data_IF_036161523760
#
_entry.id   IF_036161523760
#
_cell.length_a   1.000
_cell.length_b   1.000
_cell.length_c   1.000
_cell.angle_alpha   90.00
_cell.angle_beta   90.00
_cell.angle_gamma   90.00
#
_symmetry.space_group_name_H-M   'P 1'
#
loop_
_entity.id
_entity.type
_entity.pdbx_description
1 polymer ?
#
# COMPACT_ATOMS: atom_id res chain seq x y z
N UNK A 1 26.11 -0.53 23.12
CA UNK A 1 25.14 -0.77 21.39
C UNK A 1 25.82 0.36 20.86
N UNK A 2 26.51 0.31 19.39
CA UNK A 2 26.81 1.66 18.93
C UNK A 2 25.53 2.36 18.77
N UNK A 3 25.43 3.84 18.80
CA UNK A 3 24.59 4.37 18.12
C UNK A 3 23.77 4.92 16.80
N UNK A 4 24.96 3.87 15.70
CA UNK A 4 24.66 3.98 14.63
C UNK A 4 23.85 2.42 14.31
N UNK A 5 23.94 1.40 15.32
CA UNK A 5 23.81 0.17 14.94
C UNK A 5 22.41 -0.04 15.88
N UNK A 6 21.91 1.01 16.62
CA UNK A 6 20.41 1.33 17.32
C UNK A 6 19.53 1.76 15.66
N UNK A 7 20.31 3.16 15.42
CA UNK A 7 19.92 3.43 13.88
C UNK A 7 19.24 2.87 13.06
N UNK A 8 20.34 1.76 12.42
CA UNK A 8 20.10 1.42 11.43
C UNK A 8 19.11 0.37 11.29
N UNK A 9 19.14 -0.80 12.72
CA UNK A 9 17.73 -1.45 12.88
C UNK A 9 16.86 -0.14 12.55
N UNK A 10 16.37 0.31 13.37
CA UNK A 10 15.53 1.74 13.43
C UNK A 10 14.90 2.19 12.00
N UNK A 11 15.82 2.50 11.24
CA UNK A 11 15.13 2.86 9.97
C UNK A 11 15.09 1.41 9.14
N UNK A 12 15.82 0.54 9.51
CA UNK A 12 15.11 -0.74 8.37
C UNK A 12 13.77 -1.05 9.18
N UNK A 13 13.68 -1.18 10.28
CA UNK A 13 11.99 -0.94 11.27
C UNK A 13 10.90 -0.71 10.48
N UNK A 14 11.12 0.90 10.12
CA UNK A 14 10.71 1.59 9.49
C UNK A 14 10.29 1.58 8.74
N UNK A 15 10.75 0.61 7.74
CA UNK A 15 11.18 0.76 5.78
C UNK A 15 11.52 2.04 5.73
N UNK A 16 12.04 2.88 6.44
CA UNK A 16 12.92 4.20 5.87
C UNK A 16 14.08 3.69 4.75
N UNK A 17 13.94 3.20 3.58
CA UNK A 17 15.18 2.71 3.09
C UNK A 17 16.16 3.57 1.93
N UNK A 18 15.94 5.15 2.00
CA UNK A 18 16.47 6.13 1.17
C UNK A 18 17.44 6.55 2.71
N UNK A 19 17.12 6.50 3.48
CA UNK A 19 17.82 6.86 5.16
C UNK A 19 18.32 6.12 5.61
N UNK A 20 18.36 4.89 5.44
CA UNK A 20 18.81 3.46 5.81
C UNK A 20 20.06 3.74 4.76
N UNK A 21 20.25 3.94 3.75
CA UNK A 21 20.86 3.86 2.29
C UNK A 21 22.42 4.50 2.55
N UNK A 22 21.36 6.05 2.56
CA UNK A 22 22.43 6.97 2.76
C UNK A 22 23.30 6.72 3.70
N UNK A 23 22.93 6.52 5.06
CA UNK A 23 23.62 6.68 6.27
C UNK A 23 24.67 5.42 6.14
N UNK A 24 24.34 4.13 5.15
CA UNK A 24 25.25 3.09 4.88
C UNK A 24 26.29 4.25 3.95
N UNK A 25 26.09 5.11 3.22
CA UNK A 25 27.08 5.20 2.34
C UNK A 25 28.02 6.06 3.29
N UNK A 26 27.15 7.43 4.34
CA UNK A 26 28.10 8.05 5.11
C UNK A 26 29.00 7.20 5.21
N UNK A 27 28.60 6.19 6.80
CA UNK A 27 30.20 5.32 7.49
C UNK A 27 29.93 4.20 7.09
N UNK A 28 30.48 4.01 5.91
CA UNK A 28 30.45 2.59 5.10
C UNK A 28 30.98 1.84 5.94
N UNK A 29 32.22 1.70 6.18
CA UNK A 29 33.27 1.17 7.48
C UNK A 29 32.70 0.34 8.58
N UNK A 30 31.81 1.11 9.19
CA UNK A 30 31.10 0.73 10.40
C UNK A 30 30.16 0.35 10.17
N UNK A 31 29.12 0.72 9.06
CA UNK A 31 27.78 0.21 8.38
C UNK A 31 28.35 -1.60 7.75
N UNK A 32 29.52 -1.82 7.19
CA UNK A 32 29.77 -2.81 6.94
C UNK A 32 29.80 -4.01 7.97
N UNK A 33 29.80 -3.64 9.14
CA UNK A 33 30.52 -4.83 10.14
C UNK A 33 29.13 -4.65 11.13
N UNK A 34 28.40 -3.64 11.20
CA UNK A 34 27.03 -3.55 12.14
C UNK A 34 26.42 -4.86 11.00
N UNK A 35 26.43 -4.69 9.57
CA UNK A 35 25.36 -5.65 9.08
C UNK A 35 26.13 -7.05 8.87
N UNK A 36 27.43 -7.26 8.89
CA UNK A 36 27.71 -8.54 8.59
C UNK A 36 26.97 -9.24 10.13
N UNK A 37 26.99 -7.95 11.12
CA UNK A 37 25.91 -9.38 12.69
C UNK A 37 24.37 -9.15 12.43
N UNK A 38 24.16 -8.19 11.81
CA UNK A 38 22.55 -8.08 11.23
C UNK A 38 21.68 -9.14 10.73
N UNK A 39 22.97 -9.43 9.58
CA UNK A 39 22.50 -10.16 7.93
C UNK A 39 23.97 -11.59 8.04
N UNK A 40 23.96 -11.97 9.16
CA UNK A 40 25.00 -12.97 8.97
C UNK A 40 24.90 -13.95 7.71
N UNK A 41 24.13 -14.77 7.40
CA UNK A 41 23.56 -15.28 6.61
C UNK A 41 23.97 -15.29 5.05
N UNK A 42 23.35 -13.73 4.87
CA UNK A 42 23.69 -13.01 3.53
C UNK A 42 24.99 -12.67 3.61
N UNK A 43 25.85 -12.64 4.20
CA UNK A 43 27.20 -12.15 4.09
C UNK A 43 28.02 -13.79 3.83
N UNK A 44 27.99 -14.36 4.24
CA UNK A 44 27.99 -15.76 4.11
C UNK A 44 28.41 -16.62 3.14
N UNK A 45 26.96 -15.90 1.96
CA UNK A 45 26.08 -16.55 0.89
C UNK A 45 27.36 -15.94 -0.45
N UNK A 46 27.42 -14.48 -0.01
CA UNK A 46 28.52 -13.67 -0.60
C UNK A 46 29.77 -14.37 -0.76
N UNK A 47 30.46 -14.69 0.47
CA UNK A 47 32.02 -15.11 0.93
C UNK A 47 32.25 -16.31 0.24
N UNK A 48 31.24 -17.31 -0.23
CA UNK A 48 31.78 -18.33 -0.55
C UNK A 48 32.14 -18.50 -1.87
N UNK A 49 32.24 -17.04 -2.93
CA UNK A 49 33.64 -17.19 -3.84
C UNK A 49 32.61 -17.58 -5.37
N UNK A 50 31.51 -18.02 -5.13
CA UNK A 50 30.99 -18.21 -6.72
C UNK A 50 29.01 -17.27 -6.37
N UNK A 51 28.78 -16.49 -6.99
CA UNK A 51 27.56 -16.25 -7.04
C UNK A 51 27.13 -17.26 -8.36
N UNK A 52 26.06 -18.01 -7.97
CA UNK A 52 26.12 -19.32 -9.42
C UNK A 52 25.12 -17.88 -10.83
N UNK A 53 25.48 -17.14 -10.61
CA UNK A 53 25.20 -15.65 -11.10
C UNK A 53 25.90 -14.91 -11.95
N UNK A 54 27.48 -15.43 -11.29
CA UNK A 54 28.52 -14.47 -11.68
C UNK A 54 28.77 -14.62 -13.29
N UNK A 55 28.68 -16.03 -13.67
CA UNK A 55 28.78 -16.39 -15.18
C UNK A 55 27.96 -15.63 -15.98
N UNK A 56 26.46 -15.11 -15.31
CA UNK A 56 25.37 -14.71 -15.83
C UNK A 56 25.72 -12.80 -16.39
N UNK A 57 26.46 -12.95 -14.94
CA UNK A 57 27.28 -10.83 -15.07
C UNK A 57 27.81 -10.92 -16.32
N UNK A 58 28.76 -11.45 -16.53
CA UNK A 58 29.92 -11.71 -17.03
C UNK A 58 29.21 -11.55 -18.78
N UNK A 59 28.41 -12.40 -19.09
CA UNK A 59 27.82 -12.97 -20.20
C UNK A 59 27.01 -11.91 -20.36
N UNK A 60 26.69 -11.20 -19.68
CA UNK A 60 25.29 -9.71 -19.95
C UNK A 60 26.31 -8.33 -20.59
N UNK A 61 27.77 -8.81 -20.12
CA UNK A 61 28.53 -7.16 -20.22
C UNK A 61 29.26 -7.86 -21.31
N UNK A 62 29.24 -9.23 -21.43
CA UNK A 62 29.98 -9.17 -23.33
C UNK A 62 28.84 -9.16 -24.24
N UNK A 63 27.79 -9.10 -23.90
CA UNK A 63 26.16 -8.87 -25.08
C UNK A 63 26.50 -7.32 -25.03
N UNK A 64 26.90 -6.87 -23.83
CA UNK A 64 26.68 -5.23 -24.01
C UNK A 64 27.26 -4.03 -24.22
N UNK A 65 28.85 -5.26 -24.26
CA UNK A 65 30.08 -4.58 -25.43
C UNK A 65 29.78 -5.00 -26.84
N UNK A 66 29.09 -5.94 -27.10
CA UNK A 66 28.75 -6.80 -28.90
C UNK A 66 27.60 -5.64 -29.11
N UNK A 67 26.91 -4.58 -28.08
CA UNK A 67 25.80 -3.79 -28.87
C UNK A 67 24.32 -4.71 -28.91
N UNK A 68 24.59 -6.35 -28.37
CA UNK A 68 23.48 -6.98 -28.93
C UNK A 68 22.58 -6.83 -27.37
N UNK A 69 21.66 -6.16 -27.64
CA UNK A 69 20.60 -5.12 -26.39
C UNK A 69 19.36 -6.25 -26.19
N UNK A 70 19.46 -6.99 -27.07
CA UNK A 70 18.22 -8.18 -27.00
C UNK A 70 18.80 -9.06 -26.40
N UNK A 71 19.94 -10.07 -26.42
CA UNK A 71 20.30 -11.21 -25.64
C UNK A 71 21.23 -10.80 -24.37
N UNK A 72 21.16 -9.34 -24.05
CA UNK A 72 21.62 -8.73 -22.79
C UNK A 72 20.56 -8.74 -22.11
N UNK A 73 19.40 -8.09 -22.42
CA UNK A 73 18.33 -7.83 -21.68
C UNK A 73 17.84 -9.59 -21.28
N UNK A 74 17.87 -10.83 -22.00
CA UNK A 74 17.26 -12.00 -21.43
C UNK A 74 18.40 -12.73 -20.59
N UNK A 75 19.64 -12.45 -20.46
CA UNK A 75 20.78 -12.44 -19.27
C UNK A 75 19.89 -11.64 -18.52
N UNK A 76 20.24 -10.71 -18.23
CA UNK A 76 19.66 -9.59 -17.03
C UNK A 76 17.98 -10.57 -16.53
N UNK A 77 17.20 -10.63 -17.24
CA UNK A 77 16.09 -11.42 -16.65
C UNK A 77 16.23 -12.73 -16.35
N UNK A 78 16.82 -13.11 -16.84
CA UNK A 78 17.36 -14.48 -15.98
C UNK A 78 17.79 -14.50 -14.79
N UNK A 79 19.00 -13.92 -14.66
CA UNK A 79 19.16 -13.52 -13.46
C UNK A 79 18.86 -13.16 -12.37
N UNK A 80 17.94 -11.92 -12.85
CA UNK A 80 16.71 -11.39 -11.90
C UNK A 80 15.71 -12.23 -11.69
N UNK A 81 15.32 -13.22 -12.34
CA UNK A 81 14.54 -14.12 -12.10
C UNK A 81 14.75 -15.28 -11.22
N UNK A 82 16.28 -15.90 -11.06
CA UNK A 82 16.82 -16.46 -10.29
C UNK A 82 17.26 -15.93 -8.69
N UNK A 83 16.95 -14.66 -8.59
CA UNK A 83 17.33 -13.90 -7.34
C UNK A 83 18.64 -13.47 -7.59
N UNK A 84 19.24 -13.03 -8.26
CA UNK A 84 20.56 -12.49 -8.29
C UNK A 84 21.16 -11.51 -7.17
N UNK A 85 21.80 -11.59 -6.33
CA UNK A 85 22.58 -10.88 -5.45
C UNK A 85 22.95 -9.53 -6.29
N UNK A 86 23.32 -9.00 -7.44
CA UNK A 86 24.19 -8.61 -7.82
C UNK A 86 23.21 -7.31 -8.38
N UNK A 87 23.17 -6.12 -7.68
CA UNK A 87 22.35 -5.07 -7.69
C UNK A 87 22.51 -3.68 -9.54
N UNK A 88 23.61 -4.52 -9.70
CA UNK A 88 23.82 -4.00 -11.14
C UNK A 88 22.96 -4.73 -12.04
N UNK A 89 22.56 -6.00 -11.91
CA UNK A 89 21.44 -6.94 -12.93
C UNK A 89 20.53 -5.88 -13.05
N UNK A 90 19.72 -5.30 -11.76
CA UNK A 90 18.49 -4.84 -11.58
C UNK A 90 18.79 -3.51 -12.52
N UNK A 91 19.61 -2.59 -12.18
CA UNK A 91 20.66 -1.49 -12.49
C UNK A 91 20.17 -1.31 -14.02
N UNK A 92 21.25 -1.84 -14.52
CA UNK A 92 21.17 -2.18 -15.72
C UNK A 92 19.79 -2.81 -16.59
N UNK A 93 19.30 -3.44 -16.63
CA UNK A 93 17.67 -3.89 -16.99
C UNK A 93 16.87 -3.07 -16.91
N UNK A 94 16.54 -2.64 -15.59
CA UNK A 94 15.75 -1.16 -15.46
C UNK A 94 15.99 -0.10 -16.49
N UNK A 95 17.39 0.61 -16.85
CA UNK A 95 18.02 1.06 -17.78
C UNK A 95 17.68 1.30 -19.32
N UNK A 96 17.41 -0.39 -19.40
CA UNK A 96 17.07 -0.93 -20.97
C UNK A 96 15.89 -1.18 -21.22
N UNK A 97 14.91 -1.20 -20.16
CA UNK A 97 13.53 -1.32 -20.33
C UNK A 97 13.28 0.08 -19.97
N UNK A 98 13.90 1.27 -19.37
CA UNK A 98 13.36 2.53 -19.55
C UNK A 98 13.68 3.36 -20.98
N UNK A 99 14.65 2.70 -21.53
CA UNK A 99 14.76 3.13 -23.31
C UNK A 99 14.08 2.82 -23.83
N UNK A 100 12.95 1.76 -23.44
CA UNK A 100 11.72 0.97 -24.25
C UNK A 100 10.45 1.16 -24.39
N UNK A 101 10.67 2.75 -23.17
CA UNK A 101 9.91 2.91 -22.63
C UNK A 101 8.75 2.01 -22.13
N UNK A 102 9.09 0.95 -21.18
CA UNK A 102 8.87 -0.17 -20.64
C UNK A 102 8.18 0.40 -19.16
N UNK A 103 7.28 1.17 -18.88
CA UNK A 103 7.90 1.90 -17.34
C UNK A 103 7.24 0.89 -16.61
N UNK A 104 6.40 -0.40 -16.57
CA UNK A 104 6.21 -1.09 -16.36
C UNK A 104 6.53 -2.04 -15.46
N UNK A 105 7.56 -2.57 -16.38
CA UNK A 105 8.94 -3.65 -16.30
C UNK A 105 9.47 -2.92 -15.48
N UNK A 106 10.50 -1.37 -15.34
CA UNK A 106 11.27 -0.61 -14.80
C UNK A 106 10.50 -0.52 -13.32
N UNK A 107 9.20 -0.63 -13.20
CA UNK A 107 8.39 -0.29 -11.72
C UNK A 107 8.57 -2.16 -11.47
N UNK A 108 8.32 -3.43 -11.97
CA UNK A 108 8.39 -4.16 -11.28
C UNK A 108 10.22 -4.36 -11.13
N UNK A 109 11.17 -4.54 -12.31
CA UNK A 109 12.54 -4.69 -11.37
C UNK A 109 12.95 -3.66 -10.38
N UNK A 110 12.80 -2.66 -10.15
CA UNK A 110 13.10 -1.55 -9.06
C UNK A 110 12.36 -2.76 -7.43
N UNK A 111 11.07 -3.25 -7.87
CA UNK A 111 10.22 -3.71 -7.07
C UNK A 111 11.08 -5.01 -6.14
N UNK A 112 11.54 -5.47 -7.38
CA UNK A 112 11.95 -6.75 -6.95
C UNK A 112 13.23 -6.63 -6.45
N UNK A 113 14.14 -5.37 -6.60
CA UNK A 113 15.16 -5.88 -5.75
C UNK A 113 15.20 -4.94 -4.68
N UNK A 114 13.91 -4.36 -3.81
CA UNK A 114 13.71 -4.28 -2.60
C UNK A 114 12.85 -5.08 -1.97
N UNK A 115 12.34 -6.28 -2.54
CA UNK A 115 11.26 -6.80 -1.64
C UNK A 115 12.34 -8.40 -1.52
N UNK A 116 13.81 -8.05 -1.82
CA UNK A 116 14.87 -9.06 -1.67
C UNK A 116 16.04 -9.02 -0.55
N UNK A 117 16.23 -9.38 -0.06
CA UNK A 117 16.91 -9.28 1.02
C UNK A 117 18.55 -8.02 0.89
N UNK A 118 19.14 -8.00 -0.02
CA UNK A 118 20.28 -7.49 -0.70
C UNK A 118 20.59 -6.22 -0.64
N UNK A 119 19.52 -5.65 -0.97
CA UNK A 119 19.24 -4.07 -1.24
C UNK A 119 19.52 -3.50 0.56
N UNK A 120 19.44 -4.38 1.23
CA UNK A 120 19.88 -4.07 3.04
C UNK A 120 21.58 -4.25 3.34
N UNK A 121 22.33 -4.78 2.20
CA UNK A 121 23.79 -4.36 2.41
C UNK A 121 24.28 -2.95 1.82
N UNK A 122 25.37 -2.73 3.06
CA UNK A 122 25.93 -1.50 2.79
C UNK A 122 26.60 -1.58 1.25
N UNK A 123 27.19 -2.75 0.85
CA UNK A 123 28.01 -2.62 -0.15
C UNK A 123 26.99 -2.43 -1.80
N UNK A 124 25.61 -2.45 -1.51
CA UNK A 124 24.92 -2.77 -2.86
C UNK A 124 24.31 -0.69 -2.48
N UNK A 125 24.63 -0.13 -1.16
CA UNK A 125 23.94 0.66 -1.04
C UNK A 125 23.65 2.04 -2.06
N UNK A 126 24.91 2.36 -2.67
CA UNK A 126 24.78 3.47 -4.28
C UNK A 126 23.83 2.79 -5.44
N UNK A 127 23.90 1.80 -5.27
CA UNK A 127 23.15 0.95 -7.02
C UNK A 127 21.41 1.28 -5.98
N UNK A 128 21.48 0.77 -5.10
CA UNK A 128 20.18 0.76 -4.47
C UNK A 128 19.33 2.08 -4.53
N UNK A 129 20.21 2.92 -4.20
CA UNK A 129 19.82 4.66 -3.97
C UNK A 129 19.28 5.27 -4.98
N UNK A 130 20.21 4.66 -6.34
CA UNK A 130 19.34 5.09 -7.97
C UNK A 130 18.52 4.35 -8.60
N UNK A 131 18.27 2.79 -8.13
CA UNK A 131 17.17 1.98 -8.28
C UNK A 131 15.66 2.58 -6.99
N UNK A 132 16.14 3.45 -5.92
CA UNK A 132 14.91 3.87 -5.26
C UNK A 132 14.66 5.23 -5.63
N UNK A 133 15.85 6.48 -6.40
CA UNK A 133 15.11 7.13 -7.38
C UNK A 133 14.50 6.85 -8.57
N UNK A 134 14.53 6.20 -9.22
CA UNK A 134 13.76 5.48 -10.18
C UNK A 134 12.60 4.91 -9.97
N UNK A 135 12.31 4.54 -8.95
CA UNK A 135 10.89 3.69 -8.69
C UNK A 135 10.47 4.96 -7.58
N UNK A 136 11.16 6.02 -7.48
CA UNK A 136 10.18 6.93 -6.59
C UNK A 136 9.79 7.95 -7.76
N UNK A 137 10.57 8.26 -8.68
CA UNK A 137 10.01 9.22 -10.16
C UNK A 137 9.02 8.84 -10.72
N UNK A 138 9.02 7.04 -10.65
CA UNK A 138 7.70 6.48 -11.48
C UNK A 138 6.15 6.34 -10.65
N UNK A 139 6.91 6.26 -9.62
CA UNK A 139 5.54 6.65 -8.32
C UNK A 139 5.05 7.97 -8.02
N UNK A 140 6.06 9.08 -8.35
CA UNK A 140 5.71 10.21 -8.56
C UNK A 140 4.79 10.67 -9.99
N UNK A 141 5.45 9.89 -11.11
CA UNK A 141 4.51 9.99 -12.70
C UNK A 141 3.40 9.35 -12.37
N UNK A 142 3.03 8.65 -12.10
CA UNK A 142 1.68 7.45 -11.79
C UNK A 142 1.30 8.73 -10.56
N UNK A 143 1.31 8.83 -9.83
CA UNK A 143 0.14 9.67 -9.13
C UNK A 143 -0.15 11.01 -9.62
N UNK A 144 0.93 11.38 -10.21
CA UNK A 144 0.46 12.53 -11.18
C UNK A 144 -0.69 12.60 -12.24
N UNK A 145 -0.27 11.25 -13.01
CA UNK A 145 -1.35 10.58 -13.79
C UNK A 145 -3.10 10.33 -13.03
N UNK A 146 -2.88 9.71 -11.90
CA UNK A 146 -4.35 9.54 -11.41
C UNK A 146 -4.62 10.72 -11.08
N UNK A 147 -4.09 12.03 -9.99
CA UNK A 147 -4.01 13.24 -9.81
C UNK A 147 -5.29 14.15 -10.59
N UNK A 148 -4.66 13.56 -12.03
CA UNK A 148 -4.82 14.59 -13.51
C UNK A 148 -6.41 14.14 -13.45
N UNK A 149 -6.58 12.29 -14.21
CA UNK A 149 -7.61 11.65 -14.53
C UNK A 149 -8.68 12.03 -12.85
N UNK A 150 -8.28 11.98 -11.77
CA UNK A 150 -8.89 12.14 -10.92
C UNK A 150 -9.79 13.70 -11.08
N UNK A 151 -8.75 14.50 -11.31
CA UNK A 151 -9.52 15.98 -11.62
C UNK A 151 -10.27 15.96 -12.41
N UNK A 152 -10.23 15.86 -13.86
CA UNK A 152 -11.00 15.35 -15.00
C UNK A 152 -11.98 14.64 -14.79
N UNK A 153 -12.22 13.82 -14.38
CA UNK A 153 -13.46 13.05 -13.60
C UNK A 153 -14.62 13.83 -13.05
N UNK A 154 -14.18 14.28 -11.96
CA UNK A 154 -14.71 15.08 -11.00
C UNK A 154 -15.03 16.45 -11.57
N UNK A 155 -14.46 17.11 -12.42
CA UNK A 155 -14.98 18.40 -12.93
C UNK A 155 -16.34 17.86 -14.08
N UNK A 156 -15.81 16.71 -14.66
CA UNK A 156 -16.70 16.13 -16.06
C UNK A 156 -18.36 15.88 -14.95
N UNK A 157 -18.69 15.51 -13.73
CA UNK A 157 -19.33 15.24 -12.98
C UNK A 157 -19.85 16.08 -12.07
N UNK A 158 -19.60 17.64 -12.51
CA UNK A 158 -20.19 18.83 -11.76
C UNK A 158 -19.71 18.94 -10.35
N UNK A 159 -18.96 17.93 -9.76
CA UNK A 159 -18.21 18.34 -8.10
C UNK A 159 -17.83 19.32 -7.67
N UNK A 160 -18.45 20.19 -6.76
CA UNK A 160 -17.49 21.31 -6.07
C UNK A 160 -16.47 21.05 -5.34
N UNK A 161 -15.30 21.94 -4.40
CA UNK A 161 -14.32 21.96 -4.04
C UNK A 161 -13.31 21.44 -4.33
N UNK A 162 -13.02 21.18 -6.21
CA UNK A 162 -11.95 20.30 -6.58
C UNK A 162 -10.68 20.74 -6.44
N UNK A 163 -10.59 22.50 -6.53
CA UNK A 163 -9.32 22.72 -6.31
C UNK A 163 -8.23 22.42 -4.66
N UNK A 164 -8.91 22.33 -3.60
CA UNK A 164 -8.98 22.39 -2.11
C UNK A 164 -8.62 20.75 -2.29
N UNK A 165 -9.50 19.75 -2.86
CA UNK A 165 -9.00 18.26 -2.85
C UNK A 165 -8.26 18.16 -3.75
N UNK A 166 -7.68 18.22 -4.56
CA UNK A 166 -6.71 18.36 -5.84
C UNK A 166 -5.51 18.99 -5.12
N UNK A 167 -5.06 19.82 -4.29
CA UNK A 167 -4.15 20.31 -3.82
C UNK A 167 -3.68 19.09 -2.23
N UNK A 168 -4.72 19.23 -1.76
CA UNK A 168 -4.69 17.92 -0.28
C UNK A 168 -3.93 16.66 -1.33
N UNK A 169 -4.51 16.33 -2.40
CA UNK A 169 -3.96 14.74 -2.66
C UNK A 169 -2.86 14.96 -3.42
N UNK A 170 -2.11 16.18 -3.75
CA UNK A 170 -0.89 16.14 -4.09
C UNK A 170 -0.11 16.61 -3.46
N UNK A 171 0.04 17.38 -2.14
CA UNK A 171 0.33 17.33 -1.00
C UNK A 171 0.86 15.94 -0.24
N UNK A 172 0.23 15.15 -0.32
CA UNK A 172 -0.16 13.40 0.04
C UNK A 172 0.74 12.55 -0.92
N UNK A 173 0.78 13.01 -2.27
CA UNK A 173 1.25 12.16 -3.26
C UNK A 173 2.49 11.30 -2.93
N UNK A 174 3.34 11.41 -1.92
CA UNK A 174 4.44 10.57 -1.51
C UNK A 174 4.44 9.77 -0.51
N UNK A 175 3.01 10.05 0.43
CA UNK A 175 2.71 9.09 1.09
C UNK A 175 1.55 8.55 1.20
N UNK A 176 1.68 6.66 0.32
CA UNK A 176 1.16 6.04 -0.10
C UNK A 176 -0.31 5.58 0.75
N UNK A 177 -0.11 6.17 1.96
CA UNK A 177 -1.32 5.58 2.52
C UNK A 177 -2.26 6.87 2.52
N UNK A 178 -1.66 8.07 2.98
CA UNK A 178 -2.69 9.14 2.88
C UNK A 178 -2.96 9.45 1.52
N UNK A 179 -2.40 9.66 0.40
CA UNK A 179 -3.23 9.53 -0.95
C UNK A 179 -3.98 8.35 -1.54
N UNK A 180 -4.28 6.79 -0.91
CA UNK A 180 -4.97 6.22 -0.78
C UNK A 180 -5.95 6.66 -0.51
N UNK A 181 -6.24 6.83 1.03
CA UNK A 181 -7.32 7.48 1.75
C UNK A 181 -7.82 8.74 0.81
N UNK A 182 -7.55 9.29 0.57
CA UNK A 182 -7.72 10.79 -0.26
C UNK A 182 -8.52 10.41 -1.46
N UNK A 183 -7.83 9.30 -2.17
CA UNK A 183 -8.09 9.06 -3.36
C UNK A 183 -9.87 8.29 -3.29
N UNK A 184 -9.55 7.52 -2.24
CA UNK A 184 -11.11 6.80 -1.70
C UNK A 184 -12.24 8.30 -1.55
N UNK A 185 -12.10 8.64 -1.01
CA UNK A 185 -12.58 10.16 -0.77
C UNK A 185 -13.01 10.97 -2.77
N UNK A 186 -12.14 10.92 -3.51
CA UNK A 186 -12.82 11.23 -4.58
C UNK A 186 -13.54 10.21 -5.62
N UNK A 187 -13.37 8.55 -5.12
CA UNK A 187 -14.31 7.85 -5.47
C UNK A 187 -15.61 7.43 -5.42
N UNK A 188 -15.78 7.97 -3.65
CA UNK A 188 -16.55 8.09 -3.37
C UNK A 188 -17.74 9.04 -4.02
N UNK A 189 -16.84 10.52 -4.23
CA UNK A 189 -17.57 11.85 -4.70
C UNK A 189 -18.07 10.93 -6.07
N UNK A 190 -17.11 10.76 -6.91
CA UNK A 190 -18.23 10.20 -8.44
C UNK A 190 -18.53 9.08 -8.13
N UNK A 191 -19.32 8.34 -6.99
CA UNK A 191 -20.10 7.03 -6.84
C UNK A 191 -21.47 7.88 -6.38
N UNK A 192 -21.33 9.17 -5.72
CA UNK A 192 -22.52 9.72 -5.16
C UNK A 192 -23.24 10.61 -6.63
N UNK A 193 -22.28 11.51 -7.29
CA UNK A 193 -22.24 12.38 -8.01
C UNK A 193 -23.11 11.54 -9.29
N UNK A 194 -22.49 10.12 -9.58
CA UNK A 194 -23.64 9.10 -10.52
C UNK A 194 -24.63 8.98 -10.28
N UNK A 195 -25.19 8.93 -9.19
CA UNK A 195 -26.12 8.30 -8.43
C UNK A 195 -27.11 9.57 -8.33
N UNK A 196 -27.00 10.50 -8.71
CA UNK A 196 -28.10 11.97 -8.50
C UNK A 196 -27.07 12.87 -7.90
N UNK A 197 -26.41 12.62 -6.82
CA UNK A 197 -26.23 13.85 -5.98
C UNK A 197 -25.33 14.72 -6.28
N UNK A 198 -25.97 15.83 -5.96
CA UNK A 198 -24.53 17.37 -5.68
C UNK A 198 -23.98 17.07 -4.73
N UNK A 199 -22.38 16.92 -5.37
CA UNK A 199 -21.62 16.54 -4.41
C UNK A 199 -20.89 17.59 -4.15
N UNK A 200 -20.02 18.25 -2.64
CA UNK A 200 -19.28 19.08 -2.53
C UNK A 200 -17.60 18.07 -1.70
N UNK A 201 -16.51 18.46 -2.47
CA UNK A 201 -15.65 17.72 -1.18
C UNK A 201 -15.41 19.19 -0.53
N UNK A 202 -15.00 18.61 0.83
CA UNK A 202 -14.42 19.51 1.89
C UNK A 202 -13.16 18.57 2.75
N UNK A 203 -12.92 19.54 3.80
CA UNK A 203 -11.83 18.79 4.74
C UNK A 203 -13.21 18.13 5.93
N UNK A 204 -14.09 18.29 6.51
CA UNK A 204 -14.50 17.13 7.11
C UNK A 204 -16.20 17.74 7.54
N UNK A 205 -17.31 16.77 7.36
CA UNK A 205 -17.02 15.31 6.93
C UNK A 205 -16.42 15.41 5.38
N UNK A 206 -15.99 14.64 4.94
CA UNK A 206 -14.98 14.74 3.70
C UNK A 206 -15.84 15.19 2.17
N UNK A 207 -17.34 14.57 2.27
CA UNK A 207 -18.35 15.20 1.58
C UNK A 207 -19.70 16.01 1.80
N UNK A 208 -20.24 16.90 1.23
CA UNK A 208 -21.57 17.16 1.95
C UNK A 208 -22.29 17.02 0.52
N UNK A 209 -23.34 16.51 0.31
CA UNK A 209 -24.09 15.72 -0.42
C UNK A 209 -25.45 16.31 -0.44
N UNK A 210 -26.37 16.67 -1.73
CA UNK A 210 -28.08 17.00 -1.35
C UNK A 210 -28.38 16.78 -2.81
N UNK A 211 -29.18 16.19 -2.41
CA UNK A 211 -30.21 14.99 -3.34
C UNK A 211 -32.25 15.55 -3.21
N UNK A 212 -32.49 15.64 -3.73
CA UNK A 212 -34.01 15.99 -3.99
C UNK A 212 -34.46 17.05 -2.70
N UNK A 213 -33.52 18.27 -2.45
CA UNK A 213 -33.74 19.62 -1.88
C UNK A 213 -32.93 19.23 0.00
N UNK A 214 -32.70 17.72 0.09
CA UNK A 214 -32.11 17.37 1.22
C UNK A 214 -30.75 17.55 1.36
N UNK A 215 -30.43 18.14 2.43
CA UNK A 215 -29.09 17.48 2.70
C UNK A 215 -27.86 16.88 3.12
N UNK A 216 -26.89 16.45 3.14
CA UNK A 216 -25.96 14.80 4.09
C UNK A 216 -25.00 14.81 3.89
N UNK A 217 -24.41 14.45 4.69
CA UNK A 217 -23.17 14.61 5.04
C UNK A 217 -22.30 13.27 4.88
N UNK A 218 -21.13 12.74 4.35
CA UNK A 218 -20.74 11.26 4.07
C UNK A 218 -19.31 11.76 4.38
N UNK A 219 -18.62 10.78 5.77
CA UNK A 219 -17.67 10.62 6.11
C UNK A 219 -16.60 9.51 5.50
N UNK A 220 -15.60 9.09 4.65
CA UNK A 220 -14.74 8.01 3.83
C UNK A 220 -13.67 7.98 4.80
N UNK A 221 -14.10 6.27 4.49
CA UNK A 221 -12.91 5.47 5.71
C UNK A 221 -12.47 4.16 4.60
N UNK A 222 -11.41 4.17 4.76
CA UNK A 222 -10.88 3.19 4.25
C UNK A 222 -10.11 1.98 5.35
N UNK A 223 -10.79 0.96 5.51
CA UNK A 223 -9.69 -0.29 6.03
C UNK A 223 -9.07 -1.01 4.77
N UNK A 224 -7.63 -1.09 4.87
CA UNK A 224 -6.48 -1.74 4.52
C UNK A 224 -6.56 -3.04 4.96
N UNK A 225 -5.38 -3.76 4.09
CA UNK A 225 -5.70 -5.24 4.25
C UNK A 225 -4.82 -5.42 5.84
N UNK A 226 -4.73 -5.98 6.19
CA UNK A 226 -4.40 -6.11 7.43
C UNK A 226 -3.36 -7.60 7.51
N UNK A 227 -2.71 -8.22 8.63
CA UNK A 227 -1.40 -9.08 8.90
C UNK A 227 -2.77 -10.73 8.44
N UNK A 228 -3.94 -10.74 9.65
CA UNK A 228 -5.10 -11.30 9.30
C UNK A 228 -5.35 -11.43 7.59
N UNK A 229 -5.42 -10.76 7.17
CA UNK A 229 -5.50 -10.98 5.33
C UNK A 229 -4.32 -11.77 4.95
N UNK A 230 -3.65 -11.50 5.15
CA UNK A 230 -2.26 -12.45 4.10
C UNK A 230 -2.21 -14.16 5.51
N UNK A 231 -2.68 -13.99 6.11
CA UNK A 231 -2.80 -15.58 6.87
C UNK A 231 -3.79 -16.26 6.03
N UNK A 232 -4.86 -15.21 5.70
CA UNK A 232 -6.43 -15.86 5.56
C UNK A 232 -6.05 -16.68 3.88
N UNK A 233 -5.54 -14.89 2.99
CA UNK A 233 -5.18 -15.71 1.52
C UNK A 233 -4.46 -16.49 1.62
N UNK A 234 -2.87 -16.67 2.43
CA UNK A 234 -2.22 -18.09 2.37
C UNK A 234 -2.79 -19.33 2.65
N UNK A 235 -3.66 -19.54 3.70
CA UNK A 235 -4.65 -20.69 3.89
C UNK A 235 -5.54 -20.84 2.91
N UNK A 236 -6.15 -19.67 2.06
CA UNK A 236 -7.17 -20.06 1.17
C UNK A 236 -6.36 -20.44 -0.07
N UNK A 237 -5.28 -20.32 -0.03
CA UNK A 237 -4.46 -20.36 -1.28
C UNK A 237 -3.76 -21.78 -1.15
N UNK A 238 -3.53 -22.34 -0.03
CA UNK A 238 -2.90 -23.87 0.15
C UNK A 238 -4.43 -24.79 0.27
N UNK A 239 -3.65 -26.09 -0.80
CA UNK A 239 -4.61 -26.57 -1.15
C UNK A 239 -4.98 -28.10 0.21
N UNK A 240 -4.01 -27.81 0.75
CA UNK A 240 -3.91 -28.98 2.34
C UNK A 240 -4.04 -28.47 3.58
N UNK A 241 -4.07 -26.76 3.84
CA UNK A 241 -4.50 -26.30 4.84
C UNK A 241 -6.18 -26.61 5.08
N UNK A 242 -6.53 -26.97 4.81
CA UNK A 242 -8.12 -27.34 5.29
C UNK A 242 -8.02 -29.19 5.31
N UNK A 243 -7.02 -29.90 5.12
CA UNK A 243 -7.43 -31.31 5.69
C UNK A 243 -6.71 -31.64 7.02
N UNK A 244 -7.49 -32.11 7.93
CA UNK A 244 -7.37 -32.50 9.29
C UNK A 244 -7.71 -34.52 9.31
N UNK A 245 -7.26 -35.57 9.72
CA UNK A 245 -7.34 -36.78 9.95
C UNK A 245 -9.11 -37.51 9.92
N UNK A 246 -10.11 -35.97 10.06
CA UNK A 246 -11.26 -36.15 10.07
C UNK A 246 -11.77 -35.60 7.78
N UNK A 247 -10.97 -35.52 7.40
CA UNK A 247 -10.84 -34.69 6.39
C UNK A 247 -11.06 -33.77 6.15
N UNK A 248 -11.63 -32.45 5.30
CA UNK A 248 -11.79 -31.15 5.09
C UNK A 248 -12.56 -30.24 6.05
N UNK A 249 -11.81 -29.65 6.86
CA UNK A 249 -12.30 -29.46 7.57
C UNK A 249 -12.26 -27.64 7.54
N UNK A 250 -13.37 -26.43 8.03
CA UNK A 250 -14.03 -24.99 7.28
C UNK A 250 -12.90 -24.22 8.59
N UNK A 251 -11.34 -23.65 8.03
CA UNK A 251 -10.67 -23.09 8.13
C UNK A 251 -11.44 -21.21 8.98
N UNK A 252 -11.32 -21.11 9.97
CA UNK A 252 -12.66 -19.40 10.41
C UNK A 252 -11.48 -18.56 9.20
N UNK A 253 -12.83 -18.08 8.81
CA UNK A 253 -12.21 -17.28 7.74
C UNK A 253 -12.35 -15.69 8.50
N UNK A 254 -11.55 -14.32 8.24
CA UNK A 254 -12.00 -13.42 8.79
C UNK A 254 -11.91 -12.82 10.00
N UNK A 255 -11.92 -13.90 11.10
CA UNK A 255 -11.31 -13.94 12.42
C UNK A 255 -10.54 -13.10 12.75
N UNK A 256 -10.75 -11.71 12.62
CA UNK A 256 -9.33 -10.95 13.33
C UNK A 256 -9.58 -11.00 15.00
N UNK A 257 -10.12 -11.84 15.61
CA UNK A 257 -10.07 -11.30 17.47
C UNK A 257 -8.37 -12.10 17.60
N UNK A 258 -8.06 -13.44 17.33
CA UNK A 258 -6.64 -13.70 17.54
C UNK A 258 -5.57 -12.64 17.50
N UNK A 259 -5.45 -12.18 16.39
CA UNK A 259 -4.37 -11.08 16.57
C UNK A 259 -4.63 -9.67 16.78
N UNK A 260 -6.05 -9.13 16.56
CA UNK A 260 -6.38 -7.92 16.85
C UNK A 260 -6.89 -7.96 17.90
N UNK A 261 -7.43 -8.42 18.80
CA UNK A 261 -8.24 -8.47 20.09
C UNK A 261 -9.66 -7.92 20.01
N UNK A 262 -10.08 -7.94 18.64
CA UNK A 262 -11.59 -7.67 18.11
C UNK A 262 -12.01 -8.26 17.10
N UNK A 263 -13.13 -8.37 16.88
CA UNK A 263 -13.86 -8.65 15.50
C UNK A 263 -14.21 -7.50 14.48
N UNK A 264 -14.26 -7.80 13.18
CA UNK A 264 -14.26 -6.71 11.87
C UNK A 264 -15.52 -6.21 12.61
N UNK A 265 -16.66 -6.36 13.07
CA UNK A 265 -17.89 -5.24 13.07
C UNK A 265 -17.36 -4.77 14.12
N UNK A 266 -17.03 -5.17 15.34
CA UNK A 266 -16.33 -4.43 16.50
C UNK A 266 -15.99 -3.21 16.03
N UNK A 267 -14.24 -3.35 15.16
CA UNK A 267 -14.09 -2.25 14.87
C UNK A 267 -14.59 -1.57 13.58
N UNK A 268 -15.45 -1.53 12.88
CA UNK A 268 -16.39 -0.52 11.87
C UNK A 268 -17.33 0.04 13.23
N UNK A 269 -17.56 -0.74 14.15
CA UNK A 269 -18.22 0.51 15.43
C UNK A 269 -17.49 1.15 15.68
N UNK A 270 -16.34 0.88 16.30
CA UNK A 270 -15.22 1.85 16.70
C UNK A 270 -15.20 3.41 15.61
N UNK A 271 -14.70 2.89 14.39
CA UNK A 271 -14.58 3.46 13.96
C UNK A 271 -15.87 4.92 13.51
N UNK A 272 -16.59 4.24 13.69
CA UNK A 272 -18.26 4.96 13.72
C UNK A 272 -18.03 5.89 14.97
N UNK A 273 -17.85 5.53 15.77
CA UNK A 273 -17.86 5.91 17.34
C UNK A 273 -16.85 7.30 17.22
N UNK A 274 -14.88 6.69 17.23
CA UNK A 274 -14.93 7.70 16.79
C UNK A 274 -14.44 8.76 16.24
N UNK A 275 -15.72 8.88 15.40
CA UNK A 275 -15.97 9.75 14.07
C UNK A 275 -17.18 10.81 14.33
N UNK A 276 -17.49 10.78 15.39
CA UNK A 276 -18.82 11.23 16.12
C UNK A 276 -18.66 12.77 15.70
N UNK A 277 -17.59 13.30 16.33
CA UNK A 277 -17.54 14.67 16.26
C UNK A 277 -17.34 15.21 15.13
N UNK A 278 -17.02 14.73 13.80
CA UNK A 278 -17.42 14.51 12.44
C UNK A 278 -18.41 15.13 11.97
N UNK A 279 -20.11 14.51 12.47
CA UNK A 279 -21.14 14.15 12.23
C UNK A 279 -21.40 15.75 12.16
N UNK A 280 -22.56 15.76 11.48
CA UNK A 280 -23.39 17.41 11.51
C UNK A 280 -24.31 16.97 12.32
N UNK A 281 -24.79 17.79 13.24
CA UNK A 281 -26.11 18.03 13.93
C UNK A 281 -26.91 18.46 13.27
N UNK A 282 -28.45 17.87 13.55
CA UNK A 282 -29.23 17.96 12.48
C UNK A 282 -29.38 17.79 10.67
N UNK A 283 -28.53 16.41 10.60
CA UNK A 283 -28.46 16.64 9.39
C UNK A 283 -28.16 14.85 9.15
N UNK A 284 -28.87 14.18 8.10
CA UNK A 284 -28.27 13.03 7.62
C UNK A 284 -26.73 12.89 7.56
N UNK A 285 -25.98 11.83 8.64
CA UNK A 285 -24.39 11.71 8.26
C UNK A 285 -24.90 9.89 7.76
N UNK A 286 -23.33 9.60 6.73
CA UNK A 286 -23.44 8.47 5.92
C UNK A 286 -22.05 8.47 6.51
N UNK A 287 -21.54 7.29 6.95
CA UNK A 287 -20.29 6.42 6.94
C UNK A 287 -19.77 5.64 6.10
N UNK A 288 -19.47 5.81 5.23
CA UNK A 288 -18.77 5.33 3.68
C UNK A 288 -17.44 4.54 4.08
N UNK A 289 -17.47 3.08 4.18
CA UNK A 289 -16.56 2.19 4.25
C UNK A 289 -16.10 1.63 2.66
N UNK A 290 -14.52 2.22 2.16
CA UNK A 290 -13.81 1.17 1.24
C UNK A 290 -13.33 -0.07 2.32
N UNK A 291 -13.00 -1.47 2.12
CA UNK A 291 -12.11 -2.31 2.62
C UNK A 291 -11.76 -3.22 1.03
N UNK A 292 -10.19 -2.74 1.34
CA UNK A 292 -9.40 -3.67 0.78
C UNK A 292 -9.07 -4.88 1.83
N UNK A 293 -9.64 -5.02 3.16
CA UNK A 293 -9.19 -6.07 3.73
C UNK A 293 -10.54 -6.73 3.61
N UNK A 294 -10.19 -8.49 3.64
CA UNK A 294 -10.97 -9.41 3.07
C UNK A 294 -11.89 -9.99 4.57
N UNK A 295 -12.13 -9.23 5.86
CA UNK A 295 -12.38 -9.52 6.59
C UNK A 295 -13.27 -8.75 6.90
N UNK A 296 -13.41 -7.48 6.37
CA UNK A 296 -14.86 -6.44 6.27
C UNK A 296 -15.56 -6.70 4.62
N UNK A 297 -16.54 -7.66 5.27
CA UNK A 297 -17.72 -8.18 4.68
C UNK A 297 -19.51 -7.41 4.82
N UNK A 298 -20.26 -7.45 4.27
CA UNK A 298 -21.27 -6.65 4.08
C UNK A 298 -22.58 -7.38 5.46
N UNK A 299 -21.64 -8.58 5.63
CA UNK A 299 -21.92 -9.44 7.12
C UNK A 299 -21.86 -9.04 8.32
N UNK A 300 -20.49 -7.76 7.84
CA UNK A 300 -19.93 -7.33 9.37
C UNK A 300 -20.42 -6.01 9.60
N UNK A 301 -21.34 -5.29 8.28
CA UNK A 301 -21.73 -4.49 8.65
C UNK A 301 -22.93 -4.40 9.22
N UNK A 302 -23.60 -5.29 8.71
CA UNK A 302 -25.16 -5.61 9.85
C UNK A 302 -24.93 -6.14 11.66
N UNK A 303 -23.92 -6.53 12.03
CA UNK A 303 -23.69 -6.33 13.32
C UNK A 303 -22.96 -4.99 14.02
N UNK A 304 -22.35 -4.60 13.14
CA UNK A 304 -21.99 -2.86 13.87
C UNK A 304 -22.92 -2.17 13.31
N UNK A 305 -24.16 -2.31 12.72
CA UNK A 305 -25.49 -1.62 12.77
C UNK A 305 -26.24 -1.73 14.70
N UNK A 306 -26.13 -2.68 14.54
CA UNK A 306 -26.76 -3.41 15.77
C UNK A 306 -26.53 -2.83 16.99
N UNK A 307 -25.21 -2.98 16.92
CA UNK A 307 -24.18 -2.67 17.84
C UNK A 307 -24.86 -0.98 18.28
N UNK A 308 -24.54 -0.54 17.19
CA UNK A 308 -24.70 1.09 17.13
C UNK A 308 -26.14 1.83 17.58
N UNK A 309 -26.94 0.76 17.34
CA UNK A 309 -28.74 1.29 17.84
C UNK A 309 -28.83 0.79 19.10
N UNK A 310 -28.29 -0.12 19.74
CA UNK A 310 -27.54 -0.56 21.44
C UNK A 310 -27.44 0.76 21.91
N UNK A 311 -26.15 0.80 21.65
CA UNK A 311 -25.19 2.11 22.11
C UNK A 311 -26.17 3.37 22.18
N UNK A 312 -27.04 4.05 21.12
CA UNK A 312 -27.98 4.42 21.01
C UNK A 312 -29.09 4.69 22.05
N UNK A 313 -29.98 3.75 21.97
CA UNK A 313 -31.05 3.23 22.77
C UNK A 313 -30.99 3.06 24.12
N UNK A 314 -29.23 2.75 24.50
CA UNK A 314 -29.35 2.68 26.23
C UNK A 314 -28.85 4.00 26.58
N UNK A 315 -28.60 5.01 25.78
CA UNK A 315 -27.90 6.44 26.05
C UNK A 315 -26.44 6.37 26.40
N UNK A 316 -25.75 5.43 26.26
CA UNK A 316 -24.28 5.24 26.14
C UNK A 316 -23.60 5.90 25.60
N UNK A 317 -23.82 5.94 23.60
CA UNK A 317 -23.25 6.94 23.18
C UNK A 317 -23.80 7.51 22.23
N UNK A 318 -24.78 8.23 22.94
CA UNK A 318 -25.97 9.39 22.27
C UNK A 318 -25.29 10.27 20.55
N UNK A 319 -23.99 10.53 20.81
CA UNK A 319 -23.84 11.10 19.41
C UNK A 319 -23.76 10.42 18.46
N UNK A 320 -23.82 8.72 18.34
CA UNK A 320 -23.89 7.97 17.34
C UNK A 320 -25.27 7.82 16.53
N UNK A 321 -26.67 8.44 17.28
CA UNK A 321 -27.92 9.03 16.60
C UNK A 321 -27.39 10.06 15.33
N UNK A 322 -26.78 10.89 15.54
CA UNK A 322 -26.21 11.89 14.13
C UNK A 322 -26.22 10.48 12.85
N UNK A 323 -25.09 9.12 13.00
CA UNK A 323 -25.60 8.59 11.94
C UNK A 323 -26.90 8.02 11.40
N UNK A 324 -26.70 8.03 10.48
CA UNK A 324 -28.06 7.10 9.69
C UNK A 324 -27.89 6.31 9.15
N UNK A 325 -26.38 6.29 8.63
CA UNK A 325 -26.13 5.12 7.23
C UNK A 325 -24.68 4.56 7.60
N UNK A 326 -24.65 3.26 7.75
CA UNK A 326 -23.32 2.47 7.16
C UNK A 326 -23.34 2.20 6.14
N UNK A 327 -22.46 2.46 5.13
CA UNK A 327 -22.60 1.77 3.63
C UNK A 327 -20.90 1.65 3.04
N UNK A 328 -21.03 0.13 2.92
CA UNK A 328 -19.64 -0.55 2.28
C UNK A 328 -20.42 -0.17 0.31
N UNK A 329 -19.15 -0.01 0.12
CA UNK A 329 -18.61 0.02 -1.45
C UNK A 329 -17.86 -0.94 -1.83
N UNK A 330 -18.25 -1.74 -2.88
CA UNK A 330 -17.02 -2.30 -3.60
C UNK A 330 -16.68 -1.81 -4.94
N UNK A 331 -15.62 -1.22 -5.54
CA UNK A 331 -15.95 -1.18 -6.61
C UNK A 331 -15.54 -1.88 -7.61
N UNK A 332 -15.68 -2.13 -8.81
CA UNK A 332 -15.23 -3.37 -9.86
C UNK A 332 -13.86 -2.46 -10.01
N UNK A 333 -13.29 -3.12 -10.35
CA UNK A 333 -11.76 -2.49 -10.96
C UNK A 333 -11.98 -2.13 -12.38
N UNK A 334 -11.93 -0.65 -12.82
CA UNK A 334 -12.29 0.04 -14.04
C UNK A 334 -10.68 0.28 -14.25
#
# INVERSE_FOLDING_TARGET
MSTLRTKMIELLRQDRKREYLNLCTQDYAEAVSIAQEIFPEQYKKTGTGMDPFDSLYDKALEMKERGNTEDEIRILETAVQNGSAMPYCYERLSILYSKQKNYKRVYEICMKWFDAVFWKLPNASTSSLRLLERLEKLREKQNNAIITSMRISLEKANVKGIPEYIKKLRDNSTNSENFENFRLEGRAALMFSGAGFCVTMRESPDLALKFNNEEFYAEVKHFRKKEQDRIDDARMSDPNCCVDEFGPYLSPYGDTFQLEGKYAHEQVYDVAKKKINQYKEHAPNILVIESSSSCIEDTEIRPAIDMINEDVSSGKCPGLAKLICLMRFVLANQ
#
